data_IF_420568731109
#
_entry.id   IF_420568731109
#
_cell.length_a   1.000
_cell.length_b   1.000
_cell.length_c   1.000
_cell.angle_alpha   90.00
_cell.angle_beta   90.00
_cell.angle_gamma   90.00
#
_symmetry.space_group_name_H-M   'P 1'
#
loop_
_entity.id
_entity.type
_entity.pdbx_description
1 polymer ?
#
# COMPACT_ATOMS: atom_id res chain seq x y z
N UNK A 1 -13.01 -20.03 -16.27
CA UNK A 1 -12.79 -19.77 -14.84
C UNK A 1 -11.04 -19.29 -14.83
N UNK A 2 -10.23 -18.67 -15.89
CA UNK A 2 -9.02 -18.91 -16.43
C UNK A 2 -8.19 -17.54 -15.96
N UNK A 3 -8.93 -16.26 -16.57
CA UNK A 3 -8.81 -14.76 -16.70
C UNK A 3 -8.66 -14.57 -14.88
N UNK A 4 -9.30 -14.54 -13.90
CA UNK A 4 -9.36 -13.75 -12.75
C UNK A 4 -8.16 -14.44 -11.99
N UNK A 5 -7.69 -15.80 -11.85
CA UNK A 5 -6.84 -16.45 -11.33
C UNK A 5 -5.19 -16.15 -11.80
N UNK A 6 -5.37 -15.46 -13.35
CA UNK A 6 -4.07 -15.29 -13.44
C UNK A 6 -3.51 -13.90 -13.46
N UNK A 7 -5.04 -12.89 -13.25
CA UNK A 7 -4.72 -11.41 -12.75
C UNK A 7 -4.21 -11.08 -11.32
N UNK A 8 -4.79 -12.29 -10.42
CA UNK A 8 -4.72 -12.14 -9.16
C UNK A 8 -3.24 -12.36 -8.69
N UNK A 9 -3.06 -13.52 -9.32
CA UNK A 9 -1.29 -14.34 -9.33
C UNK A 9 -0.37 -12.54 -9.58
N UNK A 10 -0.79 -12.02 -10.72
CA UNK A 10 -0.22 -10.95 -11.00
C UNK A 10 0.07 -9.98 -10.02
N UNK A 11 -1.37 -9.35 -9.54
CA UNK A 11 -1.24 -8.63 -9.03
C UNK A 11 -0.78 -8.63 -7.17
N UNK A 12 -0.71 -10.21 -6.80
CA UNK A 12 0.13 -10.51 -5.77
C UNK A 12 1.85 -10.16 -6.21
N UNK A 13 2.08 -10.71 -6.85
CA UNK A 13 3.58 -10.56 -7.24
C UNK A 13 4.10 -9.05 -7.55
N UNK A 14 3.21 -8.53 -8.05
CA UNK A 14 3.28 -6.90 -8.28
C UNK A 14 3.55 -6.39 -6.81
N UNK A 15 2.93 -6.66 -5.77
CA UNK A 15 2.13 -6.07 -4.50
C UNK A 15 3.86 -6.32 -3.98
N UNK A 16 3.95 -7.54 -3.67
CA UNK A 16 5.38 -7.59 -3.32
C UNK A 16 6.87 -7.11 -3.79
N UNK A 17 6.93 -7.17 -4.79
CA UNK A 17 7.88 -6.13 -5.75
C UNK A 17 7.87 -4.40 -5.16
N UNK A 18 6.53 -4.05 -4.43
CA UNK A 18 6.52 -2.48 -3.96
C UNK A 18 6.79 -2.21 -2.82
N UNK A 19 6.82 -3.58 -1.97
CA UNK A 19 6.72 -3.89 -0.84
C UNK A 19 8.22 -3.88 -0.11
N UNK A 20 9.44 -4.72 -1.17
CA UNK A 20 10.78 -4.60 -1.21
C UNK A 20 11.04 -3.33 -1.46
N UNK A 21 10.59 -2.68 -2.59
CA UNK A 21 11.24 -1.31 -2.93
C UNK A 21 10.73 -0.85 -1.89
N UNK A 22 9.45 -0.44 -1.22
CA UNK A 22 9.15 0.26 0.10
C UNK A 22 10.71 0.43 1.40
N UNK A 23 10.81 -0.43 1.83
CA UNK A 23 12.17 -1.45 2.24
C UNK A 23 13.31 -0.71 2.02
N UNK A 24 12.99 -0.77 0.61
CA UNK A 24 15.02 -0.61 0.37
C UNK A 24 14.84 1.40 0.37
N UNK A 25 14.01 1.94 -0.12
CA UNK A 25 13.30 3.59 -0.28
C UNK A 25 13.52 3.72 1.44
N UNK A 26 12.73 3.19 2.43
CA UNK A 26 13.03 3.30 3.67
C UNK A 26 14.44 2.85 4.49
N UNK A 27 15.35 2.67 3.89
CA UNK A 27 16.76 2.12 4.25
C UNK A 27 16.66 0.70 5.37
N UNK A 28 15.78 0.03 5.34
CA UNK A 28 15.07 -1.65 5.79
C UNK A 28 15.86 -2.35 5.36
N UNK A 29 17.13 -2.39 4.81
CA UNK A 29 17.89 -3.24 4.37
C UNK A 29 17.42 -4.53 4.62
N UNK A 30 18.24 -5.20 6.01
CA UNK A 30 18.01 -6.36 6.58
C UNK A 30 16.37 -6.92 6.63
N UNK A 31 15.32 -6.04 6.75
CA UNK A 31 14.56 -6.34 6.32
C UNK A 31 13.68 -6.32 4.53
N UNK A 32 14.77 -5.68 3.77
CA UNK A 32 14.48 -6.18 2.72
C UNK A 32 15.05 -7.30 2.08
N UNK A 33 16.12 -7.57 2.17
CA UNK A 33 16.89 -9.32 2.21
C UNK A 33 15.99 -9.81 2.80
N UNK A 34 15.64 -10.06 3.52
CA UNK A 34 14.61 -11.56 4.72
C UNK A 34 13.21 -11.55 3.65
N UNK A 35 12.58 -10.20 3.39
CA UNK A 35 11.50 -10.70 2.69
C UNK A 35 11.53 -11.15 1.37
N UNK A 36 12.71 -10.98 0.26
CA UNK A 36 13.23 -11.06 -0.62
C UNK A 36 13.72 -12.95 -0.76
N UNK A 37 14.33 -12.96 0.31
CA UNK A 37 14.68 -14.27 0.44
C UNK A 37 13.73 -15.13 0.32
N UNK A 38 12.54 -14.95 2.14
CA UNK A 38 11.35 -15.74 2.69
C UNK A 38 10.42 -15.86 1.00
N UNK A 39 9.98 -14.45 0.57
CA UNK A 39 9.17 -14.80 -0.49
C UNK A 39 9.37 -14.51 -1.78
N UNK A 40 10.72 -15.40 -2.16
CA UNK A 40 11.12 -15.08 -3.82
C UNK A 40 10.79 -13.90 -4.36
N UNK A 41 11.00 -13.01 -4.34
CA UNK A 41 10.17 -11.34 -4.61
C UNK A 41 11.47 -11.40 -6.03
N UNK A 42 11.14 -10.87 -6.79
CA UNK A 42 11.28 -10.57 -8.11
C UNK A 42 12.31 -9.16 -7.35
N UNK A 43 13.50 -8.93 -7.87
CA UNK A 43 14.72 -7.45 -7.47
C UNK A 43 14.55 -7.35 -9.39
N UNK A 44 13.16 -7.78 -9.78
CA UNK A 44 13.30 -6.83 -11.34
C UNK A 44 12.96 -5.29 -10.74
N UNK A 45 13.13 -4.42 -11.75
CA UNK A 45 13.10 -3.30 -11.85
C UNK A 45 11.37 -2.80 -11.46
N UNK A 46 10.98 -1.83 -10.43
CA UNK A 46 9.04 -1.69 -10.51
C UNK A 46 8.85 -1.20 -11.73
N UNK A 47 7.67 -1.33 -12.07
CA UNK A 47 6.75 -0.84 -13.03
C UNK A 47 6.80 0.42 -13.37
N UNK A 48 6.25 1.11 -12.33
CA UNK A 48 6.00 2.25 -11.66
C UNK A 48 7.12 2.74 -10.97
N UNK A 49 8.51 3.50 -10.99
CA UNK A 49 9.19 4.02 -10.60
C UNK A 49 8.98 5.28 -9.41
N UNK A 50 8.09 5.11 -8.12
CA UNK A 50 7.99 6.94 -7.85
C UNK A 50 9.13 7.32 -6.92
N UNK A 51 9.70 8.34 -6.44
CA UNK A 51 10.70 8.97 -5.84
C UNK A 51 10.21 8.13 -4.58
N UNK A 52 9.43 8.78 -3.96
CA UNK A 52 9.08 7.68 -2.39
C UNK A 52 8.75 6.36 -2.13
N UNK A 53 8.69 5.80 -3.50
CA UNK A 53 8.18 4.39 -3.45
C UNK A 53 6.37 4.93 -3.72
N UNK A 54 6.29 3.77 -4.76
CA UNK A 54 4.92 3.93 -5.45
C UNK A 54 4.09 3.20 -4.22
N UNK A 55 4.15 2.24 -3.60
CA UNK A 55 2.88 1.59 -2.24
C UNK A 55 2.99 3.03 -1.22
N UNK A 56 4.07 3.68 -1.01
CA UNK A 56 4.06 4.75 0.21
C UNK A 56 2.94 5.56 -0.65
N UNK A 57 3.32 6.48 -1.75
CA UNK A 57 2.96 7.56 -2.34
C UNK A 57 1.52 7.21 -2.33
N UNK A 58 0.84 5.67 -2.76
CA UNK A 58 -0.21 5.78 -3.19
C UNK A 58 -1.10 5.22 -2.03
N UNK A 59 -0.82 4.61 -0.90
CA UNK A 59 -1.01 4.34 0.54
C UNK A 59 -1.47 5.69 1.31
N UNK A 60 -0.68 6.81 1.11
CA UNK A 60 -1.16 8.29 1.61
C UNK A 60 -1.93 9.03 0.99
N UNK A 61 -2.24 8.62 -0.91
CA UNK A 61 -3.08 9.18 -1.49
C UNK A 61 -4.87 7.95 -0.79
N UNK A 62 -4.51 7.00 -1.11
CA UNK A 62 -5.63 6.03 -0.77
C UNK A 62 -6.22 6.42 0.90
N UNK A 63 -5.36 6.49 1.87
CA UNK A 63 -5.31 7.12 3.00
C UNK A 63 -6.51 8.23 3.35
N UNK A 64 -6.09 9.34 2.87
CA UNK A 64 -7.12 10.61 2.90
C UNK A 64 -8.01 10.28 2.34
N UNK A 65 -8.50 9.69 1.02
CA UNK A 65 -9.50 9.62 0.63
C UNK A 65 -10.34 8.97 1.41
N UNK A 66 -9.83 7.63 1.88
CA UNK A 66 -10.61 6.77 3.12
C UNK A 66 -10.69 7.85 3.91
N UNK A 67 -10.74 8.78 4.79
CA UNK A 67 -10.87 9.70 5.96
C UNK A 67 -11.92 10.36 5.46
N UNK A 68 -11.49 11.28 4.42
CA UNK A 68 -13.00 12.45 3.48
C UNK A 68 -13.83 11.39 3.68
N UNK A 69 -13.83 10.21 2.99
CA UNK A 69 -15.43 9.37 3.05
C UNK A 69 -16.08 9.22 4.28
N UNK A 70 -15.31 8.50 5.13
CA UNK A 70 -15.67 7.72 6.18
C UNK A 70 -16.07 8.87 7.51
N UNK A 71 -15.08 9.86 7.51
CA UNK A 71 -15.04 10.94 8.41
C UNK A 71 -16.37 11.89 8.37
N UNK A 72 -17.02 12.05 6.95
CA UNK A 72 -18.72 12.52 6.94
C UNK A 72 -19.81 11.67 7.22
N UNK A 73 -19.39 10.70 7.80
CA UNK A 73 -20.78 9.59 8.06
C UNK A 73 -20.56 9.19 9.88
N UNK A 74 -19.89 10.25 10.74
CA UNK A 74 -19.26 9.33 12.00
C UNK A 74 -20.08 10.79 12.86
N UNK A 75 -21.01 11.78 12.58
CA UNK A 75 -21.37 12.56 13.40
C UNK A 75 -23.26 12.73 13.75
N UNK A 76 -23.81 11.53 13.83
CA UNK A 76 -24.90 12.27 15.23
C UNK A 76 -24.83 12.75 16.53
N UNK A 77 -24.28 11.43 16.69
CA UNK A 77 -23.51 11.54 18.31
C UNK A 77 -22.28 12.88 18.50
N UNK A 78 -21.82 13.47 17.93
CA UNK A 78 -20.93 14.74 17.91
C UNK A 78 -21.50 15.88 17.77
N UNK A 79 -22.66 16.07 17.87
CA UNK A 79 -23.61 17.28 17.42
C UNK A 79 -24.05 17.63 18.62
N UNK A 80 -23.61 16.72 20.17
CA UNK A 80 -24.55 17.21 21.33
C UNK A 80 -23.26 18.00 22.22
N UNK A 81 -22.12 18.28 21.96
CA UNK A 81 -21.04 18.30 22.25
C UNK A 81 -20.58 20.26 21.68
N UNK A 82 -21.56 20.70 20.92
CA UNK A 82 -21.32 21.51 20.65
C UNK A 82 -22.45 22.97 21.01
N UNK A 83 -23.41 22.70 21.52
CA UNK A 83 -24.19 23.74 21.93
C UNK A 83 -24.17 24.23 24.13
N UNK A 84 -23.65 24.79 24.63
CA UNK A 84 -23.74 25.35 25.96
C UNK A 84 -24.82 25.69 26.45
#
# INVERSE_FOLDING_TARGET
MSQSSQTNWEADKMLDVYIHDYFVKRKLHASAKAFQQEGKVSTDPVAIDAPGGFLFEWWSVFWDIFIARTNEKHSDAAASYIEV
#
